data_IF_076398586252
#
_entry.id   IF_076398586252
#
_cell.length_a   1.000
_cell.length_b   1.000
_cell.length_c   1.000
_cell.angle_alpha   90.00
_cell.angle_beta   90.00
_cell.angle_gamma   90.00
#
_symmetry.space_group_name_H-M   'P 1'
#
loop_
_entity.id
_entity.type
_entity.pdbx_description
1 polymer ?
#
# COMPACT_ATOMS: atom_id res chain seq x y z
N UNK A 1 -28.54 4.90 2.73
CA UNK A 1 -27.15 5.70 1.59
C UNK A 1 -26.75 4.92 -0.07
N UNK A 2 -26.99 5.18 -0.93
CA UNK A 2 -26.92 4.45 -2.05
C UNK A 2 -25.79 5.47 -2.49
N UNK A 3 -24.10 4.83 -2.97
CA UNK A 3 -23.30 5.71 -4.00
C UNK A 3 -23.91 5.74 -5.29
N UNK A 4 -23.50 6.39 -6.03
CA UNK A 4 -24.37 6.36 -7.40
C UNK A 4 -23.67 5.22 -7.82
N UNK A 5 -24.24 4.67 -8.95
CA UNK A 5 -23.66 3.43 -9.65
C UNK A 5 -22.98 2.11 -9.17
N UNK A 6 -23.24 2.17 -7.52
CA UNK A 6 -23.03 0.88 -7.09
C UNK A 6 -24.02 0.34 -6.28
N UNK A 7 -24.72 -0.74 -6.20
CA UNK A 7 -25.83 -1.32 -5.39
C UNK A 7 -25.71 -1.48 -4.02
N UNK A 8 -26.32 -1.53 -3.21
CA UNK A 8 -25.99 -1.88 -1.97
C UNK A 8 -25.34 -2.51 -0.96
N UNK A 9 -25.37 -3.68 -1.56
CA UNK A 9 -24.60 -4.54 -1.35
C UNK A 9 -22.83 -4.46 -1.78
N UNK A 10 -22.49 -3.68 -3.04
CA UNK A 10 -21.41 -3.22 -3.06
C UNK A 10 -20.66 -1.84 -2.33
N UNK A 11 -21.58 -1.05 -1.99
CA UNK A 11 -22.23 -0.13 -1.02
C UNK A 11 -21.41 -0.45 0.29
N UNK A 12 -21.80 -1.35 0.86
CA UNK A 12 -21.15 -2.03 2.47
C UNK A 12 -19.70 -2.51 2.41
N UNK A 13 -19.65 -3.27 1.15
CA UNK A 13 -18.17 -3.55 0.67
C UNK A 13 -17.35 -2.84 0.58
N UNK A 14 -17.35 -1.57 -0.24
CA UNK A 14 -16.62 -0.50 0.03
C UNK A 14 -16.13 0.14 0.99
N UNK A 15 -17.29 0.30 1.93
CA UNK A 15 -17.25 1.34 3.21
C UNK A 15 -16.15 0.05 3.97
N UNK A 16 -16.81 -1.45 4.02
CA UNK A 16 -15.90 -2.09 4.67
C UNK A 16 -14.01 -2.37 4.57
N UNK A 17 -14.01 -2.40 3.09
CA UNK A 17 -12.37 -1.76 2.55
C UNK A 17 -12.03 -0.56 3.27
N UNK A 18 -12.80 0.45 3.20
CA UNK A 18 -12.44 1.92 3.14
C UNK A 18 -12.01 1.55 5.21
N UNK A 19 -12.99 1.25 5.61
CA UNK A 19 -12.84 0.90 7.40
C UNK A 19 -11.64 -0.10 7.46
N UNK A 20 -11.14 -1.24 6.98
CA UNK A 20 -9.66 -2.15 7.07
C UNK A 20 -8.86 -1.02 6.72
N UNK A 21 -8.97 -0.91 5.04
CA UNK A 21 -7.34 0.24 5.01
C UNK A 21 -7.39 1.05 6.10
N UNK A 22 -8.27 1.98 6.98
CA UNK A 22 -7.94 2.83 7.79
C UNK A 22 -7.12 2.35 8.95
N UNK A 23 -7.87 1.23 9.14
CA UNK A 23 -7.90 0.59 10.36
C UNK A 23 -6.32 -0.20 10.19
N UNK A 24 -6.11 -0.23 9.35
CA UNK A 24 -4.42 -0.91 9.40
C UNK A 24 -3.09 -0.35 8.87
N UNK A 25 -3.94 0.62 8.55
CA UNK A 25 -3.08 2.05 8.54
C UNK A 25 -2.87 2.53 9.47
N UNK A 26 -3.84 3.04 10.27
CA UNK A 26 -3.76 3.85 11.30
C UNK A 26 -2.71 2.63 12.57
N UNK A 27 -3.26 1.58 12.70
CA UNK A 27 -2.51 0.89 13.83
C UNK A 27 -0.91 0.53 13.13
N UNK A 28 -1.21 0.64 12.56
CA UNK A 28 0.27 0.24 11.55
C UNK A 28 1.32 1.58 11.66
N UNK A 29 1.01 2.81 11.69
CA UNK A 29 1.54 3.78 12.44
C UNK A 29 1.89 3.96 13.49
N UNK A 30 0.49 3.76 14.33
CA UNK A 30 0.89 4.25 15.64
C UNK A 30 1.88 2.89 16.67
N UNK A 31 1.82 1.70 16.20
CA UNK A 31 2.78 0.58 16.63
C UNK A 31 3.82 1.49 16.56
N UNK A 32 4.21 1.74 14.77
CA UNK A 32 6.00 1.85 14.50
C UNK A 32 6.49 3.35 15.28
N UNK A 33 5.25 4.37 15.59
CA UNK A 33 5.63 5.46 16.41
C UNK A 33 5.99 5.24 18.16
N UNK A 34 5.15 3.87 18.28
CA UNK A 34 5.09 3.70 19.72
C UNK A 34 6.07 2.38 20.36
N UNK A 35 6.43 1.66 19.71
CA UNK A 35 7.06 0.31 19.65
C UNK A 35 8.11 0.63 20.37
N UNK A 36 8.55 0.05 21.44
CA UNK A 36 9.43 0.11 22.63
C UNK A 36 10.25 -1.14 22.25
N UNK A 37 10.21 -2.22 21.35
CA UNK A 37 10.91 -3.29 20.62
C UNK A 37 10.50 -3.45 19.16
N UNK A 38 10.72 -2.46 18.07
CA UNK A 38 11.11 -2.43 16.42
C UNK A 38 11.34 -3.63 16.18
N UNK A 39 11.97 -4.37 16.41
CA UNK A 39 13.18 -6.06 15.70
C UNK A 39 11.43 -6.37 16.26
N UNK A 40 11.02 -7.18 17.31
CA UNK A 40 9.83 -8.18 17.82
C UNK A 40 8.88 -7.23 17.15
N UNK A 41 8.36 -6.13 16.95
CA UNK A 41 7.08 -5.87 16.48
C UNK A 41 7.23 -5.34 14.73
N UNK A 42 8.38 -6.03 14.54
CA UNK A 42 8.50 -5.39 12.42
C UNK A 42 7.79 -6.22 11.66
N UNK A 43 7.41 -7.44 11.77
CA UNK A 43 6.44 -8.62 11.18
C UNK A 43 4.82 -8.20 11.19
N UNK A 44 4.24 -8.05 12.23
CA UNK A 44 3.41 -7.38 12.43
C UNK A 44 2.88 -5.59 12.03
N UNK A 45 3.96 -4.77 12.25
CA UNK A 45 3.93 -3.38 10.99
C UNK A 45 4.19 -3.62 10.04
N UNK A 46 5.14 -4.20 9.34
CA UNK A 46 5.00 -4.44 7.63
C UNK A 46 3.61 -4.88 7.30
N UNK A 47 2.92 -6.03 7.87
CA UNK A 47 1.98 -7.02 7.19
C UNK A 47 1.03 -6.09 7.60
N UNK A 48 0.42 -4.86 8.49
CA UNK A 48 -0.34 -3.86 8.18
C UNK A 48 -0.27 -2.85 7.58
N UNK A 49 0.94 -2.51 7.46
CA UNK A 49 0.78 -0.84 6.61
C UNK A 49 1.28 -1.50 4.98
N UNK A 50 1.58 -2.94 4.51
CA UNK A 50 1.90 -3.42 3.18
C UNK A 50 0.56 -3.53 2.97
N UNK A 51 -0.13 -4.22 3.54
CA UNK A 51 -1.90 -4.27 3.59
C UNK A 51 -2.59 -3.53 3.15
N UNK A 52 -2.75 -2.33 4.19
CA UNK A 52 -2.89 -0.86 4.05
C UNK A 52 -2.91 -0.28 2.80
N UNK A 53 -1.72 -0.29 2.71
CA UNK A 53 -1.39 0.50 1.71
C UNK A 53 -1.97 -0.20 -0.13
N UNK A 54 -1.87 -1.47 0.10
CA UNK A 54 -2.39 -2.24 -1.37
C UNK A 54 -4.05 -1.98 -1.19
N UNK A 55 -4.69 -1.79 0.21
CA UNK A 55 -6.42 -1.77 -0.02
C UNK A 55 -6.36 0.04 -0.64
N UNK A 56 -5.55 0.78 0.18
CA UNK A 56 -5.46 2.32 -0.23
C UNK A 56 -5.58 2.49 -1.68
N UNK A 57 -4.71 1.62 -2.41
CA UNK A 57 -4.72 2.16 -3.83
C UNK A 57 -5.46 1.78 -4.74
N UNK A 58 -5.74 0.06 -4.37
CA UNK A 58 -6.98 -0.47 -5.33
C UNK A 58 -8.04 0.18 -4.56
N UNK A 59 -8.80 0.72 -3.52
CA UNK A 59 -9.61 1.85 -3.24
C UNK A 59 -9.57 2.81 -4.27
N UNK A 60 -8.40 3.81 -4.05
CA UNK A 60 -8.46 4.90 -5.09
C UNK A 60 -8.35 4.32 -6.81
N UNK A 61 -8.03 3.80 -7.26
CA UNK A 61 -7.92 3.45 -8.61
C UNK A 61 -9.08 3.18 -8.84
N UNK A 62 -10.25 2.15 -8.00
CA UNK A 62 -11.37 1.61 -7.74
C UNK A 62 -12.58 2.98 -8.40
N UNK A 63 -12.06 3.88 -6.95
CA UNK A 63 -12.94 5.16 -7.22
C UNK A 63 -12.97 6.17 -8.35
N UNK A 64 -11.63 6.05 -8.52
CA UNK A 64 -11.53 6.09 -9.80
C UNK A 64 -11.99 5.98 -11.03
N UNK A 65 -11.92 4.46 -11.29
CA UNK A 65 -13.09 3.89 -12.36
C UNK A 65 -14.45 4.06 -11.96
N UNK A 66 -14.89 4.58 -10.82
CA UNK A 66 -16.09 4.24 -10.50
C UNK A 66 -16.98 6.11 -11.40
N UNK A 67 -16.09 6.87 -10.95
CA UNK A 67 -16.25 8.43 -11.47
C UNK A 67 -15.86 8.19 -12.98
N UNK A 68 -15.08 7.65 -13.43
CA UNK A 68 -15.29 7.71 -15.20
C UNK A 68 -15.84 6.59 -15.48
N UNK A 69 -15.67 5.51 -15.35
CA UNK A 69 -17.05 4.46 -16.21
C UNK A 69 -17.79 3.88 -15.51
N UNK A 70 -18.97 4.96 -14.45
CA UNK A 70 -19.70 4.68 -13.91
C UNK A 70 -19.89 2.98 -13.19
N UNK A 71 -18.64 2.33 -13.08
CA UNK A 71 -18.35 0.91 -12.75
C UNK A 71 -16.92 0.32 -11.90
N UNK A 72 -17.81 -0.07 -10.84
CA UNK A 72 -16.36 -0.90 -10.41
C UNK A 72 -15.40 -1.63 -11.19
N UNK A 73 -13.98 -1.68 -10.93
CA UNK A 73 -13.19 -2.43 -12.02
C UNK A 73 -13.32 -3.63 -11.60
N UNK A 74 -13.38 -5.04 -12.60
CA UNK A 74 -13.78 -6.65 -12.60
C UNK A 74 -12.60 -6.91 -11.74
N UNK A 75 -12.86 -7.85 -11.55
CA UNK A 75 -12.04 -8.88 -11.10
C UNK A 75 -10.65 -9.00 -11.57
N UNK A 76 -10.71 -8.78 -12.82
CA UNK A 76 -9.86 -8.95 -13.78
C UNK A 76 -8.41 -7.80 -13.78
N UNK A 77 -9.59 -6.71 -14.13
CA UNK A 77 -8.64 -5.24 -13.74
C UNK A 77 -7.99 -5.36 -12.24
N UNK A 78 -8.75 -5.70 -11.61
CA UNK A 78 -8.43 -5.42 -9.88
C UNK A 78 -7.43 -6.57 -10.23
N UNK A 79 -7.24 -7.41 -10.28
CA UNK A 79 -5.98 -8.34 -10.37
C UNK A 79 -5.15 -7.48 -11.59
N UNK A 80 -5.13 -7.43 -12.59
CA UNK A 80 -4.14 -6.01 -13.95
C UNK A 80 -3.31 -5.51 -12.70
N UNK A 81 -3.81 -4.46 -11.92
CA UNK A 81 -3.26 -3.85 -10.16
C UNK A 81 -2.15 -4.59 -10.32
N UNK A 82 -1.87 -5.78 -9.65
CA UNK A 82 -1.40 -6.62 -8.99
C UNK A 82 -0.81 -6.49 -7.27
N UNK A 83 0.34 -6.67 -7.10
CA UNK A 83 0.38 -6.78 -5.92
C UNK A 83 1.45 -5.77 -5.65
N UNK A 84 2.33 -5.54 -6.85
CA UNK A 84 3.47 -4.37 -6.78
C UNK A 84 3.03 -3.39 -6.46
N UNK A 85 3.27 -2.72 -5.22
CA UNK A 85 3.13 -1.71 -4.43
C UNK A 85 3.96 -0.75 -5.34
N UNK A 86 4.67 -1.10 -5.85
CA UNK A 86 5.65 0.19 -6.59
C UNK A 86 4.78 0.72 -8.09
N UNK A 87 4.47 -0.40 -8.72
CA UNK A 87 3.77 -0.14 -9.53
C UNK A 87 2.39 0.32 -9.32
N UNK A 88 1.40 0.12 -8.77
CA UNK A 88 0.57 0.71 -7.95
C UNK A 88 0.35 2.12 -7.58
N UNK A 89 1.98 2.44 -6.96
CA UNK A 89 2.12 4.09 -6.40
C UNK A 89 2.13 4.61 -8.05
N UNK A 90 2.38 4.30 -8.79
CA UNK A 90 2.92 4.97 -10.29
C UNK A 90 1.58 5.19 -10.48
N UNK A 91 0.75 4.13 -10.76
CA UNK A 91 -0.59 4.17 -11.39
C UNK A 91 -1.81 5.33 -10.62
N UNK A 92 -1.54 5.07 -9.62
CA UNK A 92 -2.41 6.26 -8.62
C UNK A 92 -2.04 7.30 -8.60
N UNK A 93 -0.68 7.84 -8.08
CA UNK A 93 0.12 8.93 -8.69
C UNK A 93 -0.11 9.75 -10.16
N UNK A 94 -0.59 9.08 -11.21
CA UNK A 94 -0.68 9.23 -12.23
C UNK A 94 -1.91 9.21 -12.82
N UNK A 95 -3.30 8.79 -11.61
CA UNK A 95 -4.34 9.41 -11.79
C UNK A 95 -4.19 10.38 -11.08
N UNK A 96 -3.75 10.77 -9.83
CA UNK A 96 -3.96 11.78 -9.27
C UNK A 96 -3.55 13.19 -9.62
N UNK A 97 -2.26 13.15 -10.37
CA UNK A 97 -1.87 14.26 -11.13
C UNK A 97 -2.93 14.64 -12.38
N UNK A 98 -3.68 13.34 -13.47
CA UNK A 98 -4.39 13.89 -14.16
C UNK A 98 -5.64 14.84 -13.19
N UNK A 99 -6.07 13.67 -12.26
CA UNK A 99 -7.33 15.09 -11.55
C UNK A 99 -7.05 16.48 -11.00
N UNK A 100 -5.88 16.41 -10.40
CA UNK A 100 -5.83 16.83 -9.46
C UNK A 100 -5.27 18.58 -10.23
N UNK A 101 -4.59 18.35 -12.02
CA UNK A 101 -4.29 19.32 -12.92
C UNK A 101 -5.50 20.26 -13.08
N UNK A 102 -6.59 20.55 -12.60
CA UNK A 102 -7.63 21.68 -13.09
C UNK A 102 -7.95 21.88 -11.51
N UNK A 103 -7.09 21.27 -10.14
CA UNK A 103 -8.02 21.85 -8.90
C UNK A 103 -7.08 22.94 -8.65
N UNK A 104 -7.58 23.26 -6.97
CA UNK A 104 -7.21 24.62 -6.09
C UNK A 104 -5.54 24.24 -6.12
N UNK A 105 -4.97 25.49 -6.21
CA UNK A 105 -3.28 25.16 -5.48
C UNK A 105 -3.18 24.70 -4.58
N UNK A 106 -3.97 24.58 -3.29
CA UNK A 106 -3.97 24.10 -2.33
C UNK A 106 -4.23 22.26 -2.57
N UNK A 107 -4.79 21.67 -3.74
CA UNK A 107 -5.29 20.45 -3.55
C UNK A 107 -3.85 19.62 -4.77
N UNK A 108 -3.35 20.84 -5.35
CA UNK A 108 -1.76 20.65 -6.03
C UNK A 108 -0.87 20.52 -4.90
N UNK A 109 -0.70 21.17 -4.21
CA UNK A 109 0.28 21.64 -2.90
C UNK A 109 0.41 20.00 -2.21
N UNK A 110 -0.75 19.28 -1.85
CA UNK A 110 -0.99 18.25 -1.29
C UNK A 110 -0.43 17.29 -1.95
N UNK A 111 -0.69 16.88 -3.10
CA UNK A 111 -0.41 16.19 -4.54
C UNK A 111 1.81 16.13 -4.33
N UNK A 112 1.90 17.16 -4.56
CA UNK A 112 3.13 18.02 -4.78
C UNK A 112 4.38 17.99 -3.51
N UNK A 113 3.59 17.95 -2.23
CA UNK A 113 4.39 17.46 -0.50
C UNK A 113 4.63 16.06 -1.27
N UNK A 114 3.19 15.27 -1.33
CA UNK A 114 3.85 13.75 -1.76
C UNK A 114 4.95 13.29 -2.70
N UNK A 115 4.75 14.28 -4.05
CA UNK A 115 5.96 13.85 -4.71
C UNK A 115 6.92 14.32 -4.35
N UNK A 116 7.42 15.19 -3.58
CA UNK A 116 8.61 15.24 -3.34
C UNK A 116 9.16 14.58 -2.03
N UNK A 117 8.63 13.86 -1.24
CA UNK A 117 8.39 13.15 -0.09
C UNK A 117 10.00 11.97 -0.35
N UNK A 118 11.00 12.47 0.26
CA UNK A 118 12.22 11.30 -0.04
C UNK A 118 11.94 9.64 0.51
N UNK A 119 10.91 10.07 1.25
CA UNK A 119 10.84 8.88 2.00
C UNK A 119 9.50 7.68 1.48
N UNK A 120 9.01 8.44 0.98
CA UNK A 120 7.54 7.82 0.36
C UNK A 120 7.69 6.87 -0.61
N UNK A 121 8.72 6.66 -1.36
CA UNK A 121 9.19 5.64 -2.67
C UNK A 121 10.06 4.62 -1.82
N UNK A 122 11.19 4.67 -1.09
CA UNK A 122 11.72 3.95 -0.10
C UNK A 122 10.62 2.77 0.66
N UNK A 123 9.37 3.54 1.17
CA UNK A 123 8.65 2.98 2.10
C UNK A 123 7.77 1.98 1.32
N UNK A 124 7.34 2.76 0.05
CA UNK A 124 6.62 1.90 -0.95
C UNK A 124 7.11 0.48 -1.17
N UNK A 125 8.24 0.72 -1.90
CA UNK A 125 9.24 -0.40 -2.20
C UNK A 125 9.64 -1.33 -0.82
N UNK A 126 10.27 -0.98 0.14
CA UNK A 126 10.18 -1.61 1.15
C UNK A 126 8.70 -2.58 1.99
N UNK A 127 7.67 -2.47 1.84
CA UNK A 127 6.37 -2.83 1.69
C UNK A 127 6.02 -3.36 0.88
N UNK A 128 6.37 -3.30 -0.04
CA UNK A 128 6.03 -4.35 -1.53
C UNK A 128 6.68 -5.56 -1.59
N UNK A 129 8.10 -5.41 -1.44
CA UNK A 129 9.39 -6.05 -1.39
C UNK A 129 8.72 -7.61 -0.24
N UNK A 130 7.96 -6.59 1.44
CA UNK A 130 7.50 -7.71 2.10
C UNK A 130 6.09 -8.15 1.49
N UNK A 131 5.36 -7.47 1.12
CA UNK A 131 4.06 -8.04 1.10
C UNK A 131 4.33 -9.34 0.13
N UNK A 132 5.45 -9.08 -1.36
CA UNK A 132 5.50 -10.54 -2.36
C UNK A 132 6.33 -11.29 -1.80
N UNK A 133 7.60 -11.26 -0.87
CA UNK A 133 8.65 -12.26 -0.67
C UNK A 133 9.31 -11.90 0.85
N UNK A 134 8.99 -11.36 1.41
CA UNK A 134 9.29 -11.24 2.68
C UNK A 134 8.52 -11.90 4.14
N UNK A 135 7.21 -11.53 4.08
CA UNK A 135 6.24 -11.99 5.21
C UNK A 135 6.64 -14.05 4.76
N UNK A 136 6.91 -14.61 4.03
CA UNK A 136 6.98 -15.93 3.75
C UNK A 136 8.58 -16.77 3.37
N UNK A 137 9.48 -15.34 3.52
CA UNK A 137 11.06 -15.68 3.46
C UNK A 137 11.48 -16.71 4.44
N UNK A 138 11.17 -16.96 5.49
CA UNK A 138 11.13 -18.00 6.46
C UNK A 138 11.08 -19.53 6.56
N UNK A 139 9.41 -19.31 5.91
CA UNK A 139 9.21 -20.86 5.44
C UNK A 139 9.57 -21.36 3.87
N UNK A 140 9.95 -20.25 3.19
CA UNK A 140 10.40 -20.24 1.38
C UNK A 140 11.94 -21.26 2.22
N UNK A 141 12.39 -20.71 3.27
CA UNK A 141 13.68 -20.97 3.16
C UNK A 141 13.97 -22.44 4.44
N UNK A 142 12.52 -22.86 4.73
CA UNK A 142 12.35 -24.26 5.33
C UNK A 142 12.29 -25.40 3.87
N UNK A 143 11.82 -24.90 2.56
CA UNK A 143 11.67 -25.96 1.64
C UNK A 143 12.51 -25.80 0.57
N UNK A 144 13.89 -25.03 0.81
CA UNK A 144 14.64 -24.79 -0.17
C UNK A 144 15.84 -26.34 0.61
N UNK A 145 16.13 -27.34 -0.08
CA UNK A 145 17.32 -28.14 -0.08
C UNK A 145 18.18 -27.44 -0.91
N UNK A 146 19.54 -26.86 -0.18
CA UNK A 146 20.65 -26.13 -0.67
C UNK A 146 20.64 -26.54 -2.51
N UNK A 147 20.05 -25.53 -3.47
CA UNK A 147 20.07 -25.48 -4.50
C UNK A 147 20.07 -24.32 -4.96
N UNK A 148 21.40 -23.42 -5.78
CA UNK A 148 21.74 -22.46 -6.01
C UNK A 148 20.66 -21.75 -7.08
N UNK A 149 19.67 -21.05 -6.31
CA UNK A 149 18.82 -20.33 -6.68
C UNK A 149 18.99 -18.84 -5.37
N UNK A 150 18.93 -17.78 -6.44
CA UNK A 150 19.12 -16.37 -5.42
C UNK A 150 18.11 -16.25 -4.42
N UNK A 151 18.45 -17.10 -3.08
CA UNK A 151 17.87 -16.28 -2.19
C UNK A 151 17.21 -15.10 -1.78
N UNK A 152 16.15 -14.49 -1.55
CA UNK A 152 15.53 -12.92 -1.75
C UNK A 152 16.01 -12.57 -0.49
N UNK A 153 16.87 -10.84 -0.69
CA UNK A 153 17.15 -10.26 0.56
C UNK A 153 16.12 -10.19 1.65
N UNK A 154 16.83 -10.58 2.84
CA UNK A 154 15.73 -9.96 3.92
C UNK A 154 15.21 -8.77 4.30
N UNK A 155 14.08 -8.20 4.05
CA UNK A 155 13.81 -6.97 4.34
C UNK A 155 14.23 -6.49 6.07
N UNK A 156 14.87 -6.56 6.63
CA UNK A 156 15.14 -6.22 8.03
C UNK A 156 16.44 -5.27 7.86
N UNK A 157 17.73 -5.26 6.73
CA UNK A 157 18.01 -4.26 6.68
C UNK A 157 17.88 -3.21 5.81
N UNK A 158 16.82 -2.80 5.35
CA UNK A 158 15.74 -2.24 4.86
C UNK A 158 15.42 -1.30 5.84
N UNK A 159 14.50 -1.70 6.79
CA UNK A 159 13.53 -1.46 7.57
C UNK A 159 13.99 -0.23 8.51
N UNK A 160 15.76 -1.19 8.81
CA UNK A 160 16.32 -0.65 9.93
C UNK A 160 16.74 0.89 8.85
N UNK A 161 17.12 0.65 7.89
CA UNK A 161 17.24 1.87 7.48
C UNK A 161 16.52 2.97 7.01
N UNK A 162 15.51 2.92 6.86
CA UNK A 162 13.71 2.98 7.24
C UNK A 162 13.51 3.96 7.90
N UNK A 163 13.43 3.59 9.11
CA UNK A 163 13.38 3.55 10.60
C UNK A 163 14.38 5.10 10.83
N UNK A 164 15.53 4.79 10.89
CA UNK A 164 16.78 6.39 10.76
C UNK A 164 15.50 7.40 9.85
N UNK A 165 15.87 6.70 8.79
CA UNK A 165 15.42 7.73 8.13
C UNK A 165 13.87 8.94 8.61
N UNK A 166 13.15 7.80 8.85
CA UNK A 166 11.84 8.58 9.67
C UNK A 166 11.90 8.89 11.01
N UNK A 167 13.53 9.18 11.40
CA UNK A 167 13.63 9.23 13.30
C UNK A 167 12.85 8.43 14.36
N UNK A 168 13.11 7.20 13.85
CA UNK A 168 12.33 5.75 14.36
C UNK A 168 13.52 5.07 14.86
#
# INVERSE_FOLDING_TARGET
MSLPHLDTEKTFALIEEMSSARNLLAYGTRVVRTAAFLDTTRDPILTMLSIGVEKLYKLTLGLASLDTRQSWPTKAEMKGFGHNLADMHSSVMTELSRRTAVSTLYVRGLLAEVEADAVVIPLINTLGRYGQSGRFYHLDRLETHLSHGKVPASTGSEWRTLCSKIGI
#
